data_IF_733313101721
#
_entry.id   IF_733313101721
#
_cell.length_a   1.000
_cell.length_b   1.000
_cell.length_c   1.000
_cell.angle_alpha   90.00
_cell.angle_beta   90.00
_cell.angle_gamma   90.00
#
_symmetry.space_group_name_H-M   'P 1'
#
loop_
_entity.id
_entity.type
_entity.pdbx_description
1 polymer ?
#
# COMPACT_ATOMS: atom_id res chain seq x y z
N UNK A 1 -14.24 9.37 15.91
CA UNK A 1 -14.56 8.00 15.87
C UNK A 1 -15.78 7.55 16.64
N UNK A 2 -17.12 6.97 16.50
CA UNK A 2 -17.90 6.98 16.58
C UNK A 2 -18.01 6.05 17.71
N UNK A 3 -17.99 5.67 19.41
CA UNK A 3 -17.36 4.71 20.10
C UNK A 3 -18.46 3.77 19.57
N UNK A 4 -17.80 2.87 18.87
CA UNK A 4 -18.27 1.33 19.08
C UNK A 4 -18.69 0.88 20.52
N UNK A 5 -19.79 0.77 21.22
CA UNK A 5 -20.45 0.45 22.34
C UNK A 5 -20.17 -1.26 22.17
N UNK A 6 -18.85 -1.56 22.48
CA UNK A 6 -18.24 -2.84 22.92
C UNK A 6 -19.53 -3.56 23.93
N UNK A 7 -19.99 -4.76 23.58
CA UNK A 7 -20.85 -5.48 24.61
C UNK A 7 -20.12 -5.52 26.03
N UNK A 8 -20.67 -4.94 26.68
CA UNK A 8 -20.41 -4.75 28.25
C UNK A 8 -19.57 -6.41 28.21
N UNK A 9 -18.71 -6.49 29.25
CA UNK A 9 -18.41 -7.39 29.68
C UNK A 9 -19.02 -8.27 29.94
N UNK A 10 -19.54 -7.89 30.97
CA UNK A 10 -21.12 -8.81 31.67
C UNK A 10 -21.34 -9.55 30.73
N UNK A 11 -22.17 -8.61 29.45
CA UNK A 11 -22.44 -9.25 28.43
C UNK A 11 -22.08 -10.21 27.50
N UNK A 12 -21.08 -10.39 27.00
CA UNK A 12 -19.60 -11.55 27.04
C UNK A 12 -19.81 -12.27 27.89
N UNK A 13 -19.79 -12.38 29.07
CA UNK A 13 -19.78 -13.32 30.05
C UNK A 13 -21.04 -14.36 29.66
N UNK A 14 -22.30 -13.36 30.12
CA UNK A 14 -23.16 -14.23 30.01
C UNK A 14 -23.56 -15.22 28.81
N UNK A 15 -23.04 -14.40 27.97
CA UNK A 15 -23.52 -15.07 26.11
C UNK A 15 -22.30 -15.87 26.63
N UNK A 16 -21.19 -16.06 26.87
CA UNK A 16 -20.15 -17.29 27.28
C UNK A 16 -21.02 -18.76 28.21
N UNK A 17 -21.49 -17.69 29.39
CA UNK A 17 -22.35 -19.08 29.99
C UNK A 17 -23.18 -19.62 29.08
N UNK A 18 -23.83 -18.90 28.66
CA UNK A 18 -25.46 -19.88 28.33
C UNK A 18 -24.74 -20.64 26.74
N UNK A 19 -23.86 -20.22 26.35
CA UNK A 19 -22.95 -21.10 25.63
C UNK A 19 -22.60 -22.68 25.92
N UNK A 20 -22.03 -22.25 26.81
CA UNK A 20 -21.69 -23.45 27.62
C UNK A 20 -22.40 -24.38 28.36
N UNK A 21 -23.80 -23.97 28.65
CA UNK A 21 -24.86 -24.39 28.76
C UNK A 21 -25.72 -25.09 27.99
N UNK A 22 -26.11 -24.44 26.68
CA UNK A 22 -26.19 -25.14 25.43
C UNK A 22 -25.50 -26.44 25.21
N UNK A 23 -24.20 -26.08 25.50
CA UNK A 23 -23.00 -27.49 25.34
C UNK A 23 -23.28 -28.51 26.00
N UNK A 24 -23.51 -28.21 27.17
CA UNK A 24 -23.96 -29.26 27.79
C UNK A 24 -25.24 -30.04 27.91
N UNK A 25 -26.20 -29.25 27.58
CA UNK A 25 -27.39 -29.82 26.95
C UNK A 25 -27.34 -30.72 25.95
N UNK A 26 -26.25 -30.49 24.60
CA UNK A 26 -26.43 -31.51 23.43
C UNK A 26 -25.32 -32.43 23.81
N UNK A 27 -24.70 -32.02 24.61
CA UNK A 27 -24.08 -33.96 25.55
C UNK A 27 -25.37 -34.45 25.85
N UNK A 28 -25.62 -33.64 27.23
CA UNK A 28 -26.90 -34.22 27.51
C UNK A 28 -28.34 -34.98 26.57
N UNK A 29 -28.54 -34.63 25.83
CA UNK A 29 -29.67 -34.93 25.12
C UNK A 29 -28.85 -36.54 24.24
N UNK A 30 -27.61 -35.65 23.30
CA UNK A 30 -27.00 -36.74 23.03
C UNK A 30 -26.74 -38.36 23.90
N UNK A 31 -26.48 -38.41 24.91
CA UNK A 31 -26.23 -39.37 26.30
C UNK A 31 -27.69 -39.92 26.59
N UNK A 32 -28.40 -39.27 26.72
CA UNK A 32 -30.40 -39.84 26.73
C UNK A 32 -31.16 -40.42 25.37
N UNK A 33 -30.32 -39.94 24.54
CA UNK A 33 -30.90 -40.34 23.00
C UNK A 33 -30.03 -42.05 23.31
N UNK A 34 -28.44 -41.86 23.60
CA UNK A 34 -27.92 -43.35 23.12
C UNK A 34 -28.62 -44.43 24.27
N UNK A 35 -29.07 -43.89 25.85
CA UNK A 35 -29.55 -44.86 26.32
C UNK A 35 -30.84 -44.96 26.30
N UNK A 36 -31.65 -44.33 25.26
CA UNK A 36 -32.73 -44.62 25.06
C UNK A 36 -33.27 -45.85 23.82
N UNK A 37 -32.07 -45.79 23.03
CA UNK A 37 -31.88 -46.80 21.94
C UNK A 37 -31.42 -48.34 22.42
N UNK A 38 -30.43 -47.94 23.59
CA UNK A 38 -30.12 -49.06 24.22
C UNK A 38 -30.84 -49.86 25.37
N UNK A 39 -32.23 -49.46 25.62
CA UNK A 39 -32.93 -49.94 26.40
C UNK A 39 -32.46 -49.96 27.71
N UNK A 40 -31.77 -49.01 28.19
CA UNK A 40 -31.58 -49.02 29.53
C UNK A 40 -32.16 -47.83 30.22
N UNK A 41 -33.11 -47.36 30.13
CA UNK A 41 -34.00 -46.01 30.13
C UNK A 41 -34.96 -46.68 31.64
N UNK A 42 -34.13 -46.36 32.76
CA UNK A 42 -34.82 -46.67 34.04
C UNK A 42 -35.77 -45.59 34.84
N UNK A 43 -35.69 -43.90 35.09
CA UNK A 43 -36.66 -43.44 34.68
C UNK A 43 -36.43 -42.01 34.60
N UNK A 44 -37.74 -40.83 34.53
CA UNK A 44 -37.83 -39.70 33.65
C UNK A 44 -37.02 -38.81 34.11
N UNK A 45 -36.44 -38.20 34.48
CA UNK A 45 -35.94 -37.32 34.04
C UNK A 45 -36.48 -35.82 33.46
N UNK A 46 -37.32 -35.87 33.45
CA UNK A 46 -38.29 -34.57 32.88
C UNK A 46 -38.11 -33.76 33.32
N UNK A 47 -37.66 -32.88 34.63
CA UNK A 47 -37.88 -31.51 35.36
C UNK A 47 -36.56 -30.92 34.77
N UNK A 48 -35.19 -31.37 35.20
CA UNK A 48 -34.41 -30.84 34.81
C UNK A 48 -33.83 -31.09 33.35
N UNK A 49 -34.28 -31.93 32.30
CA UNK A 49 -34.40 -31.63 31.05
C UNK A 49 -35.23 -30.81 31.00
N UNK A 50 -36.04 -30.45 31.16
CA UNK A 50 -36.88 -29.23 30.83
C UNK A 50 -36.21 -28.01 31.27
N UNK A 51 -36.22 -27.68 32.27
CA UNK A 51 -34.87 -26.50 32.76
C UNK A 51 -33.73 -26.32 31.97
N UNK A 52 -33.31 -27.60 31.38
CA UNK A 52 -31.94 -27.06 30.66
C UNK A 52 -32.36 -26.85 29.08
N UNK A 53 -33.49 -27.53 28.70
CA UNK A 53 -34.16 -27.27 26.73
C UNK A 53 -34.65 -26.07 26.84
N UNK A 54 -35.66 -25.15 28.22
CA UNK A 54 -36.22 -23.95 28.56
C UNK A 54 -34.85 -22.91 28.35
N UNK A 55 -33.73 -23.18 28.80
CA UNK A 55 -32.39 -22.34 28.86
C UNK A 55 -31.88 -22.48 27.41
N UNK A 56 -31.98 -23.21 26.70
CA UNK A 56 -31.08 -23.46 25.68
C UNK A 56 -32.34 -23.02 24.73
N UNK A 57 -33.67 -22.37 24.44
CA UNK A 57 -34.19 -22.29 23.65
C UNK A 57 -33.94 -20.36 23.57
N UNK A 58 -33.85 -20.00 25.37
CA UNK A 58 -34.00 -18.51 25.32
C UNK A 58 -32.37 -18.38 24.74
N UNK A 59 -31.48 -18.92 24.81
CA UNK A 59 -30.30 -18.73 24.65
C UNK A 59 -29.97 -18.56 23.44
N UNK A 60 -30.97 -19.25 22.44
CA UNK A 60 -30.90 -19.59 20.84
C UNK A 60 -31.86 -18.15 20.44
N UNK A 61 -33.24 -17.49 21.39
CA UNK A 61 -33.78 -16.74 21.39
C UNK A 61 -33.20 -15.02 21.47
N UNK A 62 -32.24 -15.35 22.23
CA UNK A 62 -31.76 -13.69 22.36
C UNK A 62 -30.22 -13.92 21.55
N UNK A 63 -29.47 -14.69 20.99
CA UNK A 63 -28.90 -15.06 19.85
C UNK A 63 -29.31 -14.51 18.64
N UNK A 64 -30.35 -14.77 18.38
CA UNK A 64 -31.37 -14.66 17.13
C UNK A 64 -31.98 -13.07 17.78
N UNK A 65 -32.41 -12.67 18.32
CA UNK A 65 -32.36 -11.49 18.45
C UNK A 65 -31.24 -10.16 18.49
N UNK A 66 -30.48 -10.59 19.44
CA UNK A 66 -28.33 -9.59 19.12
C UNK A 66 -28.25 -9.96 17.54
N UNK A 67 -28.77 -10.99 16.82
CA UNK A 67 -28.39 -10.88 15.53
C UNK A 67 -28.43 -10.17 14.53
N UNK A 68 -30.43 -9.91 14.72
CA UNK A 68 -30.89 -9.13 13.92
C UNK A 68 -30.91 -7.52 14.19
N UNK A 69 -31.05 -7.35 15.48
CA UNK A 69 -30.49 -6.06 16.12
C UNK A 69 -28.91 -5.34 15.33
N UNK A 70 -27.67 -6.57 15.51
CA UNK A 70 -26.64 -6.61 14.76
C UNK A 70 -26.60 -5.97 13.32
N UNK A 71 -27.37 -6.89 12.55
CA UNK A 71 -27.63 -6.68 11.23
C UNK A 71 -28.17 -5.77 11.20
N UNK A 72 -29.04 -5.02 11.24
CA UNK A 72 -29.97 -3.99 11.02
C UNK A 72 -28.95 -2.83 11.45
N UNK A 73 -27.83 -2.70 12.84
CA UNK A 73 -26.99 -1.72 12.59
C UNK A 73 -25.93 -1.56 11.53
N UNK A 74 -25.60 -2.61 11.44
CA UNK A 74 -24.30 -3.44 10.20
C UNK A 74 -25.27 -2.49 8.84
N UNK A 75 -26.24 -2.33 8.67
CA UNK A 75 -26.92 -2.24 7.35
C UNK A 75 -27.57 -0.06 7.23
N UNK A 76 -27.81 -0.18 8.48
CA UNK A 76 -27.60 1.42 8.73
C UNK A 76 -26.16 2.17 8.57
N UNK A 77 -25.18 1.41 9.58
CA UNK A 77 -24.05 1.48 9.16
C UNK A 77 -23.35 1.83 7.64
N UNK A 78 -23.51 0.73 7.24
CA UNK A 78 -23.50 0.58 5.27
C UNK A 78 -23.80 1.71 4.57
N UNK A 79 -25.04 1.91 4.96
CA UNK A 79 -25.58 3.30 4.16
C UNK A 79 -25.16 4.26 4.50
N UNK A 80 -24.75 4.96 5.96
CA UNK A 80 -24.55 6.51 5.73
C UNK A 80 -22.90 6.20 5.78
N UNK A 81 -22.35 5.42 5.49
CA UNK A 81 -20.50 4.93 4.97
C UNK A 81 -20.11 4.68 3.62
N UNK A 82 -21.36 4.25 2.82
CA UNK A 82 -21.08 3.09 1.59
C UNK A 82 -22.81 3.92 0.53
N UNK A 83 -22.96 5.05 1.02
CA UNK A 83 -24.09 6.08 -0.56
C UNK A 83 -23.54 5.53 -1.81
N UNK A 84 -24.32 5.62 -2.87
CA UNK A 84 -24.43 5.75 -3.63
C UNK A 84 -25.27 6.53 -4.75
N UNK A 85 -24.88 7.51 -5.22
CA UNK A 85 -24.98 8.59 -5.75
C UNK A 85 -26.37 8.08 -6.74
N UNK A 86 -27.38 9.37 -6.25
CA UNK A 86 -28.49 9.25 -7.03
C UNK A 86 -28.96 9.86 -7.74
N UNK A 87 -28.01 11.37 -8.08
CA UNK A 87 -28.14 12.46 -8.97
C UNK A 87 -26.38 12.49 -9.12
N UNK A 88 -26.27 13.12 -10.23
CA UNK A 88 -24.69 13.77 -10.72
C UNK A 88 -24.64 15.07 -9.85
N UNK A 89 -23.53 14.54 -8.77
CA UNK A 89 -22.22 15.87 -8.21
C UNK A 89 -21.26 15.93 -8.96
N UNK A 90 -21.13 17.30 -7.88
CA UNK A 90 -19.25 17.45 -7.78
C UNK A 90 -19.03 17.46 -6.27
N UNK A 91 -17.66 16.54 -6.38
CA UNK A 91 -17.39 16.51 -4.82
C UNK A 91 -15.88 16.45 -5.11
N UNK A 92 -15.27 16.95 -4.36
CA UNK A 92 -14.41 17.09 -4.10
C UNK A 92 -13.45 17.95 -5.19
N UNK A 93 -14.16 18.94 -6.08
CA UNK A 93 -13.82 19.09 -7.52
C UNK A 93 -14.27 18.23 -8.50
N UNK A 94 -14.60 16.97 -8.14
CA UNK A 94 -14.81 15.80 -9.63
C UNK A 94 -16.17 15.75 -9.77
N UNK A 95 -16.20 16.00 -11.21
CA UNK A 95 -17.87 15.85 -11.62
C UNK A 95 -18.30 14.52 -11.67
N UNK A 96 -18.55 13.99 -10.83
CA UNK A 96 -19.13 12.82 -10.37
C UNK A 96 -21.08 12.41 -11.64
N UNK A 97 -20.86 11.04 -12.08
CA UNK A 97 -22.64 10.71 -12.57
C UNK A 97 -23.00 10.01 -11.55
N UNK A 98 -24.41 10.10 -11.54
CA UNK A 98 -25.55 9.18 -10.76
C UNK A 98 -24.93 7.49 -10.70
N UNK A 99 -25.28 7.13 -9.60
CA UNK A 99 -24.92 5.54 -10.29
C UNK A 99 -22.96 5.70 -9.25
N UNK A 100 -22.62 6.65 -8.76
CA UNK A 100 -21.39 6.34 -8.45
C UNK A 100 -21.63 6.09 -6.91
N UNK A 101 -20.87 4.81 -6.75
CA UNK A 101 -20.23 4.44 -5.28
C UNK A 101 -19.13 5.02 -4.61
N UNK A 102 -19.68 5.54 -3.32
CA UNK A 102 -18.16 6.18 -2.38
C UNK A 102 -18.41 5.24 -1.02
N UNK A 103 -17.26 5.60 -0.66
CA UNK A 103 -16.93 5.02 0.68
C UNK A 103 -16.40 6.79 1.20
N UNK A 104 -17.17 6.62 2.42
CA UNK A 104 -17.06 7.89 3.17
C UNK A 104 -15.93 7.60 4.30
N UNK A 105 -15.11 8.43 4.84
CA UNK A 105 -14.37 8.80 5.55
C UNK A 105 -15.62 9.36 7.51
N UNK A 106 -16.50 10.10 6.65
CA UNK A 106 -17.12 10.86 7.70
C UNK A 106 -18.30 10.14 7.29
N UNK A 107 -19.28 9.55 8.24
CA UNK A 107 -20.83 8.65 7.89
C UNK A 107 -21.46 10.67 7.52
N UNK A 108 -22.04 10.44 6.59
CA UNK A 108 -23.20 10.63 5.77
C UNK A 108 -22.68 12.37 5.34
N UNK A 109 -21.13 12.72 5.18
CA UNK A 109 -20.52 13.16 4.42
C UNK A 109 -19.96 13.28 3.28
N UNK A 110 -21.14 13.76 2.38
CA UNK A 110 -20.30 13.18 0.91
C UNK A 110 -18.98 13.91 0.54
N UNK A 111 -18.71 14.65 0.64
CA UNK A 111 -17.58 15.91 0.94
C UNK A 111 -15.98 14.64 1.12
N UNK A 112 -16.37 14.08 2.21
CA UNK A 112 -15.38 13.66 2.83
C UNK A 112 -15.15 12.20 2.30
N UNK A 113 -15.69 11.68 0.62
CA UNK A 113 -14.88 10.24 0.40
C UNK A 113 -13.85 10.38 0.51
N UNK A 114 -13.47 8.81 0.79
CA UNK A 114 -12.09 8.74 0.89
C UNK A 114 -12.12 7.22 -0.79
N UNK A 115 -13.40 6.90 -0.78
CA UNK A 115 -13.13 6.33 -2.54
C UNK A 115 -14.40 6.55 -3.26
N UNK A 116 -14.50 6.39 -4.31
CA UNK A 116 -15.73 6.33 -4.98
C UNK A 116 -14.82 5.59 -6.87
N UNK A 117 -15.80 4.83 -6.62
CA UNK A 117 -16.07 3.90 -7.89
C UNK A 117 -17.20 4.32 -8.98
N UNK A 118 -16.94 4.20 -10.16
CA UNK A 118 -17.96 5.06 -11.34
C UNK A 118 -18.12 4.21 -11.81
N UNK A 119 -19.73 4.27 -12.60
CA UNK A 119 -20.50 3.27 -13.01
C UNK A 119 -19.96 3.13 -14.90
N UNK A 120 -19.21 4.26 -15.26
CA UNK A 120 -18.78 3.93 -16.62
C UNK A 120 -17.44 5.07 -16.45
N UNK A 121 -15.94 5.26 -17.16
CA UNK A 121 -15.01 5.93 -17.15
C UNK A 121 -15.31 7.06 -16.83
N UNK A 122 -14.61 8.37 -16.25
CA UNK A 122 -14.91 9.55 -16.31
C UNK A 122 -13.03 10.29 -16.29
N UNK A 123 -13.32 11.36 -17.00
CA UNK A 123 -12.27 11.86 -17.50
C UNK A 123 -11.57 12.87 -16.39
N UNK A 124 -10.73 12.61 -15.61
CA UNK A 124 -9.64 12.86 -14.90
C UNK A 124 -8.04 13.27 -14.79
N UNK A 125 -7.91 14.76 -14.64
CA UNK A 125 -6.56 14.49 -14.66
C UNK A 125 -5.81 13.35 -16.23
N UNK A 126 -6.67 14.15 -17.49
CA UNK A 126 -6.16 13.02 -17.98
C UNK A 126 -6.29 11.61 -18.16
N UNK A 127 -6.84 11.08 -17.06
CA UNK A 127 -6.87 9.46 -17.42
C UNK A 127 -8.66 9.27 -17.37
N UNK A 128 -8.89 8.34 -17.90
CA UNK A 128 -10.08 7.21 -18.23
C UNK A 128 -10.46 6.99 -16.24
N UNK A 129 -10.80 7.07 -15.76
CA UNK A 129 -10.90 7.24 -14.26
C UNK A 129 -12.07 5.78 -14.11
N UNK A 130 -11.95 4.98 -13.03
CA UNK A 130 -13.06 3.95 -13.13
C UNK A 130 -13.45 4.19 -11.32
N UNK A 131 -11.72 4.24 -10.51
CA UNK A 131 -11.85 4.59 -9.42
C UNK A 131 -10.84 5.56 -8.88
N UNK A 132 -11.13 6.37 -7.68
CA UNK A 132 -10.72 7.11 -6.82
C UNK A 132 -10.29 6.93 -5.49
N UNK A 133 -9.56 6.82 -5.29
CA UNK A 133 -9.20 6.71 -3.50
C UNK A 133 -8.36 8.07 -2.98
N UNK A 134 -8.69 8.35 -1.99
CA UNK A 134 -8.29 9.73 -1.18
C UNK A 134 -7.93 9.53 0.18
N UNK A 135 -6.62 10.12 0.57
CA UNK A 135 -6.59 10.15 2.25
C UNK A 135 -7.16 11.08 2.73
N UNK A 136 -8.41 10.86 3.59
CA UNK A 136 -8.46 11.79 4.28
C UNK A 136 -8.39 12.23 5.68
N UNK A 137 -7.74 13.53 5.99
CA UNK A 137 -7.51 13.36 7.54
C UNK A 137 -8.49 13.90 8.46
N UNK A 138 -9.21 13.21 8.81
CA UNK A 138 -9.76 13.85 10.05
C UNK A 138 -9.76 14.81 11.10
N UNK A 139 -9.94 16.15 11.31
CA UNK A 139 -10.14 17.26 12.43
C UNK A 139 -10.63 16.91 13.24
N UNK A 140 -10.59 16.70 14.76
CA UNK A 140 -11.05 16.71 15.85
C UNK A 140 -10.88 17.84 17.10
N UNK A 141 -11.57 18.05 17.65
CA UNK A 141 -11.27 18.83 19.05
C UNK A 141 -10.79 18.34 20.20
N UNK A 142 -10.70 19.18 21.38
CA UNK A 142 -10.05 18.51 22.52
C UNK A 142 -11.25 17.20 22.58
N UNK A 143 -12.55 17.12 22.71
CA UNK A 143 -13.46 16.32 23.02
C UNK A 143 -13.40 15.29 21.86
N UNK A 144 -12.87 15.34 20.93
CA UNK A 144 -12.31 14.16 20.18
C UNK A 144 -13.97 14.02 19.17
N UNK A 145 -14.54 15.23 18.99
CA UNK A 145 -15.38 16.01 17.97
C UNK A 145 -14.75 15.70 16.35
N UNK A 146 -15.63 15.68 15.79
CA UNK A 146 -15.00 16.06 14.37
C UNK A 146 -15.34 17.56 14.03
N UNK A 147 -14.67 18.55 13.88
CA UNK A 147 -14.91 19.83 13.47
C UNK A 147 -14.33 19.98 12.06
N UNK A 148 -13.97 18.98 11.57
CA UNK A 148 -13.68 18.99 9.88
C UNK A 148 -12.65 18.05 9.07
N UNK A 149 -12.10 18.22 8.32
CA UNK A 149 -11.33 17.15 7.66
C UNK A 149 -10.16 18.52 5.99
N UNK A 150 -9.44 17.57 5.88
CA UNK A 150 -8.49 17.92 5.18
C UNK A 150 -8.02 16.88 4.14
N UNK A 151 -8.30 17.00 3.00
CA UNK A 151 -7.67 15.23 1.80
C UNK A 151 -6.10 15.32 1.39
N UNK A 152 -5.58 14.64 1.50
CA UNK A 152 -3.74 14.57 1.30
C UNK A 152 -3.69 14.24 0.41
N UNK A 153 -4.10 13.14 -0.62
CA UNK A 153 -3.82 12.64 -1.36
C UNK A 153 -4.68 12.07 -2.40
N UNK A 154 -4.75 12.14 -3.51
CA UNK A 154 -5.27 11.12 -4.24
C UNK A 154 -4.71 10.24 -5.56
N UNK A 155 -5.58 9.27 -5.01
CA UNK A 155 -5.15 8.14 -5.85
C UNK A 155 -6.05 7.41 -7.54
N UNK A 156 -5.44 7.63 -8.59
CA UNK A 156 -6.86 7.22 -9.72
C UNK A 156 -6.51 6.34 -10.31
N UNK A 157 -7.34 5.09 -10.49
CA UNK A 157 -7.16 4.22 -11.05
C UNK A 157 -8.42 3.82 -12.57
N UNK A 158 -7.55 3.83 -13.86
CA UNK A 158 -8.48 4.09 -14.89
C UNK A 158 -8.27 2.75 -15.99
N UNK A 159 -8.49 3.30 -17.12
CA UNK A 159 -7.78 2.04 -18.26
C UNK A 159 -6.66 2.82 -19.11
N UNK A 160 -5.74 1.40 -19.05
CA UNK A 160 -4.93 1.68 -20.30
C UNK A 160 -3.78 2.85 -19.77
N UNK A 161 -3.25 3.51 -20.73
CA UNK A 161 -1.65 3.90 -20.45
C UNK A 161 -2.43 5.77 -20.19
N UNK A 162 -1.37 6.43 -19.78
CA UNK A 162 -2.06 7.81 -19.64
C UNK A 162 -0.55 8.54 -19.14
N UNK A 163 -0.44 9.78 -20.01
CA UNK A 163 1.08 11.01 -19.89
C UNK A 163 0.19 11.34 -18.54
N UNK A 164 1.90 11.51 -17.91
CA UNK A 164 1.38 12.18 -16.84
C UNK A 164 3.02 13.44 -16.36
N UNK A 165 2.94 14.39 -16.61
CA UNK A 165 4.24 14.89 -16.50
C UNK A 165 5.36 14.59 -17.03
N UNK A 166 5.24 14.42 -18.34
CA UNK A 166 5.98 13.46 -19.56
C UNK A 166 6.37 12.24 -19.43
N UNK A 167 5.71 11.35 -18.31
CA UNK A 167 5.86 10.07 -18.39
C UNK A 167 5.00 9.29 -19.13
N UNK A 168 4.90 8.37 -19.47
CA UNK A 168 3.83 7.16 -20.00
C UNK A 168 3.75 5.78 -18.80
N UNK A 169 2.48 6.50 -17.60
CA UNK A 169 2.09 5.73 -16.75
C UNK A 169 0.87 5.32 -17.21
N UNK A 170 1.69 3.55 -16.76
CA UNK A 170 0.24 2.51 -16.63
C UNK A 170 -1.52 3.06 -15.72
N UNK A 171 -1.98 3.43 -16.07
CA UNK A 171 -3.13 3.53 -15.88
C UNK A 171 -4.33 3.09 -15.26
N UNK A 172 -4.42 1.52 -15.43
CA UNK A 172 -4.24 0.48 -14.72
C UNK A 172 -4.44 0.18 -13.03
N UNK A 173 -2.53 0.86 -13.30
CA UNK A 173 -2.33 0.90 -11.65
C UNK A 173 -2.65 2.27 -11.14
N UNK A 174 -2.60 2.57 -9.96
CA UNK A 174 -2.86 3.75 -9.35
C UNK A 174 -1.87 4.89 -9.65
N UNK A 175 -2.38 5.77 -10.36
CA UNK A 175 -1.56 7.10 -10.48
C UNK A 175 -1.56 8.19 -9.39
N UNK A 176 -0.56 8.44 -8.54
CA UNK A 176 -1.01 9.26 -7.07
C UNK A 176 -0.81 11.09 -7.43
N UNK A 177 -1.35 11.72 -7.00
CA UNK A 177 -1.87 13.05 -6.91
C UNK A 177 -1.41 13.66 -5.22
N UNK A 178 -0.71 14.76 -5.04
CA UNK A 178 -1.10 15.42 -4.09
C UNK A 178 -1.98 16.27 -3.87
N UNK A 179 -2.67 16.81 -3.15
CA UNK A 179 -3.92 17.80 -3.16
C UNK A 179 -3.70 19.02 -2.19
N UNK A 180 -4.20 19.95 -2.49
CA UNK A 180 -4.26 21.12 -1.58
C UNK A 180 -5.76 21.12 -0.61
N UNK A 181 -5.68 21.97 -0.16
CA UNK A 181 -6.55 21.54 0.76
C UNK A 181 -8.03 21.67 0.81
N UNK A 182 -8.00 22.32 -0.52
CA UNK A 182 -9.61 22.09 -0.96
C UNK A 182 -10.31 21.48 -2.02
N UNK A 183 -9.00 20.53 -1.98
CA UNK A 183 -9.29 19.01 -2.70
C UNK A 183 -8.65 19.19 -3.98
N UNK A 184 -7.99 19.92 -4.59
CA UNK A 184 -7.92 20.30 -5.85
C UNK A 184 -6.22 19.28 -5.98
N UNK A 185 -6.02 19.51 -7.41
CA UNK A 185 -4.68 18.61 -7.52
C UNK A 185 -3.46 19.71 -7.44
N UNK A 186 -2.85 19.26 -6.84
CA UNK A 186 -1.46 20.72 -6.43
C UNK A 186 -0.65 19.66 -7.72
N UNK A 187 0.04 18.60 -7.31
CA UNK A 187 0.94 18.28 -8.27
C UNK A 187 1.12 16.43 -8.12
N UNK A 188 2.16 16.25 -9.64
CA UNK A 188 1.45 14.49 -9.52
C UNK A 188 2.73 14.15 -8.60
N UNK A 189 2.68 12.87 -8.16
CA UNK A 189 3.44 12.27 -6.89
C UNK A 189 4.23 11.11 -7.78
N UNK A 190 3.53 10.11 -7.66
CA UNK A 190 3.96 8.92 -8.10
C UNK A 190 2.66 8.08 -8.89
N UNK A 191 3.93 7.22 -10.28
CA UNK A 191 2.63 5.80 -10.91
C UNK A 191 3.79 4.76 -11.40
N UNK A 192 3.03 4.15 -11.75
CA UNK A 192 4.00 2.90 -12.37
C UNK A 192 4.06 3.00 -13.79
N UNK A 193 5.39 2.67 -14.48
CA UNK A 193 5.50 3.18 -15.59
C UNK A 193 4.97 2.50 -16.67
N UNK A 194 4.62 2.85 -17.74
CA UNK A 194 4.15 1.84 -18.89
C UNK A 194 4.92 1.34 -19.74
N UNK A 195 4.99 0.77 -20.67
CA UNK A 195 6.21 0.30 -21.58
C UNK A 195 6.19 1.54 -22.27
N UNK A 196 7.60 1.68 -23.09
CA UNK A 196 8.23 2.41 -23.60
C UNK A 196 8.91 4.12 -23.24
N UNK A 197 8.86 3.91 -22.09
CA UNK A 197 9.66 5.44 -21.46
C UNK A 197 11.03 5.13 -21.73
N UNK A 198 12.00 6.36 -22.29
CA UNK A 198 13.60 6.17 -22.60
C UNK A 198 13.53 7.75 -21.95
N UNK A 199 14.95 7.42 -20.80
CA UNK A 199 15.57 8.40 -20.41
C UNK A 199 16.74 8.80 -20.19
N UNK A 200 17.67 9.45 -21.21
CA UNK A 200 18.98 9.93 -21.11
C UNK A 200 19.59 8.45 -21.85
N UNK A 201 18.70 8.20 -22.80
CA UNK A 201 19.26 6.73 -23.49
C UNK A 201 18.96 5.53 -22.35
N UNK A 202 18.23 5.54 -21.41
CA UNK A 202 18.18 4.75 -20.69
C UNK A 202 16.95 3.88 -20.88
N UNK A 203 16.53 2.67 -21.20
CA UNK A 203 15.41 2.16 -21.68
C UNK A 203 14.95 1.67 -20.22
N UNK A 204 13.48 2.31 -19.94
CA UNK A 204 13.17 1.55 -18.31
C UNK A 204 11.92 0.61 -18.57
N UNK A 205 11.84 -0.69 -17.56
CA UNK A 205 11.24 -1.96 -17.79
C UNK A 205 9.77 -1.25 -17.46
N UNK A 206 9.04 -1.74 -18.61
CA UNK A 206 7.18 -1.65 -17.74
C UNK A 206 7.63 -2.24 -15.94
N UNK A 207 6.75 -1.45 -15.46
CA UNK A 207 6.09 -1.70 -13.79
C UNK A 207 7.36 -1.20 -13.28
N UNK A 208 8.42 -0.20 -14.23
CA UNK A 208 9.07 0.74 -13.38
C UNK A 208 8.41 1.58 -12.31
N UNK A 209 8.87 1.52 -10.78
CA UNK A 209 7.99 2.46 -9.74
C UNK A 209 8.42 3.78 -10.08
N UNK A 210 7.82 5.36 -10.47
CA UNK A 210 8.41 6.13 -10.81
C UNK A 210 7.64 7.33 -9.72
N UNK A 211 8.30 8.17 -9.16
CA UNK A 211 7.95 8.88 -7.69
C UNK A 211 8.69 10.49 -8.04
N UNK A 212 8.13 11.45 -7.97
CA UNK A 212 8.24 13.00 -8.21
C UNK A 212 9.09 13.06 -6.82
N UNK A 213 10.18 13.90 -6.60
CA UNK A 213 11.34 14.51 -5.52
C UNK A 213 11.16 15.93 -5.54
N UNK A 214 11.16 16.26 -4.81
CA UNK A 214 11.22 18.00 -4.50
C UNK A 214 13.18 17.77 -3.74
N UNK A 215 13.96 16.96 -3.87
CA UNK A 215 14.94 16.46 -3.83
C UNK A 215 15.49 16.26 -2.29
N UNK A 216 16.42 15.04 -2.40
CA UNK A 216 16.41 14.52 -0.76
C UNK A 216 17.34 16.10 -0.35
N UNK A 217 16.67 16.40 0.99
CA UNK A 217 17.28 16.87 1.77
C UNK A 217 18.07 16.01 2.84
N UNK A 218 19.57 16.89 3.13
CA UNK A 218 20.53 16.12 3.96
C UNK A 218 20.52 16.86 5.67
N UNK A 219 21.16 16.40 6.32
CA UNK A 219 21.33 16.86 7.30
C UNK A 219 22.15 18.46 7.62
N UNK A 220 22.91 18.85 6.73
CA UNK A 220 23.52 19.66 6.36
C UNK A 220 22.93 20.92 5.39
N UNK A 221 21.16 20.43 5.39
CA UNK A 221 20.44 21.48 4.75
C UNK A 221 20.91 21.65 3.29
N UNK A 222 21.72 21.14 2.43
CA UNK A 222 21.53 20.61 1.25
C UNK A 222 20.36 20.06 0.38
N UNK A 223 19.53 20.72 -0.36
CA UNK A 223 18.51 20.17 -1.22
C UNK A 223 19.42 19.25 -2.64
N UNK A 224 19.37 18.30 -2.98
CA UNK A 224 19.76 17.71 -4.16
C UNK A 224 18.63 18.12 -5.39
N UNK A 225 19.56 18.12 -6.45
CA UNK A 225 18.79 18.30 -7.61
C UNK A 225 17.91 17.37 -8.30
N UNK A 226 17.79 15.89 -7.41
CA UNK A 226 16.66 14.36 -8.19
C UNK A 226 15.22 15.55 -8.09
N UNK A 227 14.78 15.24 -9.52
CA UNK A 227 13.36 15.51 -9.35
C UNK A 227 12.75 14.18 -9.62
N UNK A 228 12.71 13.12 -10.09
CA UNK A 228 12.56 11.96 -10.19
C UNK A 228 13.56 10.56 -9.55
N UNK A 229 12.78 9.81 -8.78
CA UNK A 229 13.14 8.54 -8.35
C UNK A 229 12.40 7.57 -8.98
N UNK A 230 13.77 6.25 -9.46
CA UNK A 230 12.87 5.61 -10.11
C UNK A 230 13.34 4.00 -9.51
N UNK A 231 12.23 2.84 -9.09
CA UNK A 231 12.55 1.79 -8.94
C UNK A 231 12.26 1.06 -9.65
N UNK A 232 12.77 -0.16 -10.37
CA UNK A 232 13.07 -1.08 -11.22
C UNK A 232 12.75 -1.89 -10.47
N UNK A 233 11.76 -2.88 -11.23
CA UNK A 233 10.96 -4.24 -11.10
C UNK A 233 12.20 -5.22 -10.70
N UNK A 234 11.63 -6.05 -9.19
CA UNK A 234 12.63 -7.24 -9.31
C UNK A 234 12.54 -8.01 -10.20
N UNK A 235 13.81 -8.91 -10.71
CA UNK A 235 14.23 -9.69 -11.57
C UNK A 235 14.44 -9.12 -13.22
N UNK A 236 14.13 -7.59 -12.95
CA UNK A 236 14.52 -6.93 -14.36
C UNK A 236 15.44 -6.40 -14.61
N UNK A 237 16.33 -6.31 -15.62
CA UNK A 237 17.37 -5.51 -15.74
C UNK A 237 17.43 -4.59 -17.22
N UNK A 238 18.16 -3.65 -16.27
CA UNK A 238 18.55 -2.25 -17.15
C UNK A 238 19.89 -1.71 -17.19
N UNK A 239 19.94 -1.78 -18.77
CA UNK A 239 21.22 -1.48 -19.25
C UNK A 239 21.77 0.17 -18.91
N UNK A 240 22.60 0.33 -18.18
CA UNK A 240 23.27 1.74 -18.13
C UNK A 240 24.53 2.23 -18.46
N UNK A 241 25.10 2.48 -19.20
CA UNK A 241 26.55 2.50 -19.93
C UNK A 241 26.70 1.34 -20.75
N UNK A 242 28.25 0.98 -19.48
CA UNK A 242 28.69 -0.85 -19.75
C UNK A 242 27.95 -1.48 -18.70
N UNK A 243 26.63 -1.35 -18.19
CA UNK A 243 26.11 -2.32 -17.24
C UNK A 243 24.99 -2.67 -17.51
N UNK A 244 25.18 -3.86 -16.96
CA UNK A 244 23.83 -4.83 -16.73
C UNK A 244 23.37 -4.87 -15.25
N UNK A 245 22.35 -4.07 -14.62
CA UNK A 245 22.35 -3.81 -13.25
C UNK A 245 20.34 -4.53 -13.30
N UNK A 246 20.14 -4.72 -12.33
CA UNK A 246 18.90 -5.41 -11.71
C UNK A 246 18.86 -4.59 -9.81
N UNK A 247 17.70 -4.50 -10.01
CA UNK A 247 17.13 -3.97 -8.20
C UNK A 247 18.11 -2.62 -8.35
N UNK A 248 17.31 -1.51 -9.36
CA UNK A 248 17.86 -0.25 -9.98
C UNK A 248 17.20 0.54 -8.83
N UNK A 249 17.62 1.71 -8.38
CA UNK A 249 17.15 2.85 -8.02
C UNK A 249 18.38 3.98 -8.54
N UNK A 250 17.39 4.44 -9.25
CA UNK A 250 17.89 5.81 -9.95
C UNK A 250 16.97 7.08 -9.53
N UNK A 251 18.53 8.40 -9.55
CA UNK A 251 17.44 9.68 -9.40
C UNK A 251 17.91 10.43 -10.49
N UNK A 252 17.07 10.89 -11.25
CA UNK A 252 16.97 11.72 -12.14
C UNK A 252 16.73 13.66 -11.87
N UNK A 253 17.60 14.43 -12.37
CA UNK A 253 17.37 15.49 -12.42
C UNK A 253 15.77 16.26 -13.25
N UNK A 254 15.66 17.47 -12.89
CA UNK A 254 14.90 17.91 -13.73
C UNK A 254 14.39 18.63 -15.63
N UNK A 255 15.88 17.99 -15.82
CA UNK A 255 15.81 17.61 -17.34
C UNK A 255 15.71 16.56 -17.77
N UNK A 256 15.32 15.36 -16.68
CA UNK A 256 15.28 14.08 -17.04
C UNK A 256 16.70 13.53 -17.20
N UNK A 257 17.79 13.48 -16.78
CA UNK A 257 19.17 13.42 -16.89
C UNK A 257 19.35 12.66 -15.71
N UNK A 258 20.38 11.42 -16.22
CA UNK A 258 20.58 10.50 -15.11
C UNK A 258 21.72 11.34 -13.77
N UNK A 259 21.00 11.55 -13.10
CA UNK A 259 21.61 12.38 -12.17
C UNK A 259 22.34 11.58 -10.49
N UNK A 260 21.64 10.24 -10.11
CA UNK A 260 22.52 9.32 -9.08
C UNK A 260 21.76 8.07 -9.19
N UNK A 261 22.55 6.63 -9.35
CA UNK A 261 22.27 5.61 -9.04
C UNK A 261 22.73 5.07 -7.44
N UNK A 262 21.48 5.52 -7.21
CA UNK A 262 21.79 4.85 -5.52
C UNK A 262 21.76 3.32 -4.92
N UNK A 263 21.63 2.71 -6.11
CA UNK A 263 21.48 1.19 -5.45
C UNK A 263 21.46 0.63 -7.31
N UNK A 264 22.72 -0.20 -7.29
CA UNK A 264 22.30 -1.56 -8.12
C UNK A 264 23.36 -2.70 -8.17
N UNK A 265 22.83 -3.77 -8.79
CA UNK A 265 23.57 -4.76 -8.80
C UNK A 265 23.45 -5.30 -9.81
N UNK A 266 25.01 -5.64 -10.53
CA UNK A 266 25.61 -6.27 -11.77
C UNK A 266 24.76 -7.84 -11.85
N UNK A 267 23.98 -7.37 -12.84
CA UNK A 267 23.46 -8.78 -13.07
C UNK A 267 24.35 -10.14 -13.69
N UNK A 268 24.72 -9.66 -14.41
CA UNK A 268 26.28 -10.24 -14.86
C UNK A 268 27.79 -9.71 -15.42
N UNK A 269 28.59 -10.77 -15.30
CA UNK A 269 29.90 -10.07 -15.24
C UNK A 269 30.06 -9.11 -16.21
N UNK A 270 30.74 -8.14 -15.91
CA UNK A 270 31.18 -6.39 -16.43
C UNK A 270 32.81 -6.47 -16.54
N UNK A 271 33.08 -5.72 -17.20
CA UNK A 271 34.54 -5.18 -17.39
C UNK A 271 34.25 -3.55 -17.88
N UNK A 272 34.86 -2.63 -16.79
CA UNK A 272 34.97 -2.07 -17.36
C UNK A 272 36.13 -0.85 -17.38
N UNK A 273 37.23 -0.68 -18.58
CA UNK A 273 38.31 -0.26 -18.75
C UNK A 273 38.94 -1.75 -18.46
N UNK A 274 40.17 -1.56 -17.55
CA UNK A 274 41.14 -3.00 -17.45
C UNK A 274 40.71 -3.77 -16.58
N UNK A 275 39.09 -3.20 -15.84
CA UNK A 275 38.97 -4.53 -14.44
C UNK A 275 37.85 -5.03 -14.73
N UNK A 276 37.78 -5.95 -13.99
CA UNK A 276 36.65 -7.22 -14.15
C UNK A 276 36.03 -6.98 -12.85
N UNK A 277 34.32 -7.15 -13.06
CA UNK A 277 33.79 -7.12 -11.84
C UNK A 277 32.43 -8.43 -11.94
N UNK A 278 32.56 -8.88 -11.04
CA UNK A 278 31.86 -10.28 -10.98
C UNK A 278 30.07 -9.78 -11.06
N UNK A 279 29.53 -10.72 -11.11
CA UNK A 279 28.00 -10.53 -10.97
C UNK A 279 27.50 -10.90 -9.31
N UNK A 280 26.69 -10.01 -9.23
CA UNK A 280 26.50 -9.71 -7.68
C UNK A 280 27.07 -8.32 -7.20
N UNK A 281 28.07 -7.61 -7.91
CA UNK A 281 29.04 -6.64 -7.31
C UNK A 281 27.36 -5.37 -7.04
N UNK A 282 28.05 -4.84 -6.15
CA UNK A 282 27.08 -3.63 -5.78
C UNK A 282 28.11 -2.23 -6.39
N UNK A 283 27.09 -1.76 -7.22
CA UNK A 283 27.23 -0.30 -8.13
C UNK A 283 26.66 0.73 -7.94
N UNK A 284 27.18 1.46 -7.51
CA UNK A 284 26.72 3.09 -7.49
C UNK A 284 26.82 4.07 -8.44
N UNK A 285 26.23 5.20 -9.09
CA UNK A 285 26.51 6.01 -9.99
C UNK A 285 26.41 7.43 -8.80
N UNK A 286 27.69 8.36 -9.15
CA UNK A 286 27.61 9.86 -9.04
C UNK A 286 26.79 10.04 -7.29
N UNK A 287 27.72 8.94 -6.33
CA UNK A 287 27.04 9.21 -5.10
C UNK A 287 27.55 10.25 -4.29
N UNK A 288 26.68 10.39 -3.40
CA UNK A 288 26.90 11.49 -3.13
C UNK A 288 28.25 12.55 -2.31
N UNK A 289 28.76 11.45 -1.41
CA UNK A 289 29.80 11.05 -0.55
C UNK A 289 31.40 11.32 -1.46
N UNK A 290 31.29 11.15 -2.74
CA UNK A 290 32.00 11.19 -3.68
C UNK A 290 31.66 11.87 -5.08
N UNK A 291 30.58 12.56 -5.03
CA UNK A 291 30.52 13.48 -6.02
C UNK A 291 31.35 14.63 -6.22
N UNK A 292 31.48 15.56 -5.36
CA UNK A 292 32.59 17.00 -4.95
C UNK A 292 33.84 16.50 -5.23
N UNK A 293 34.52 14.77 -5.34
CA UNK A 293 36.10 14.81 -5.39
C UNK A 293 36.01 13.96 -6.91
N UNK A 294 34.87 13.20 -7.39
CA UNK A 294 34.71 12.44 -8.60
C UNK A 294 33.47 12.54 -9.03
N UNK A 295 33.17 13.50 -9.39
CA UNK A 295 31.55 13.84 -10.27
C UNK A 295 31.13 12.82 -11.76
N UNK A 296 30.42 12.40 -11.48
CA UNK A 296 29.83 11.10 -12.46
C UNK A 296 31.03 10.10 -12.10
N UNK A 297 31.40 10.07 -11.26
CA UNK A 297 32.40 8.41 -11.12
C UNK A 297 31.24 7.37 -10.37
N UNK A 298 31.47 6.03 -11.12
CA UNK A 298 30.82 4.92 -10.40
C UNK A 298 32.12 4.53 -9.36
N UNK A 299 31.20 4.04 -8.30
CA UNK A 299 31.37 3.51 -6.52
C UNK A 299 31.20 2.08 -6.88
N UNK A 300 32.02 1.08 -7.23
CA UNK A 300 31.94 -0.24 -7.16
C UNK A 300 32.26 -0.79 -5.95
N UNK A 301 31.46 -1.45 -5.25
CA UNK A 301 31.34 -2.10 -4.26
C UNK A 301 31.55 -4.00 -4.32
N UNK A 302 32.65 -4.15 -3.96
CA UNK A 302 32.80 -5.93 -4.37
C UNK A 302 32.46 -6.37 -3.17
N UNK A 303 31.98 -7.88 -3.71
CA UNK A 303 31.62 -8.96 -3.10
C UNK A 303 32.04 -9.34 -1.85
N UNK A 304 31.78 -9.32 -0.57
CA UNK A 304 32.24 -9.55 0.86
C UNK A 304 32.63 -11.20 0.16
N UNK A 305 33.88 -11.41 0.32
CA UNK A 305 34.30 -12.96 0.16
C UNK A 305 33.38 -13.60 1.49
N UNK A 306 33.09 -14.72 0.51
CA UNK A 306 32.53 -16.38 1.31
C UNK A 306 33.13 -15.97 2.61
N UNK A 307 32.30 -17.00 3.65
CA UNK A 307 32.57 -17.63 5.05
C UNK A 307 34.07 -18.06 5.35
N UNK A 308 34.42 -18.72 4.31
CA UNK A 308 35.58 -19.40 4.33
C UNK A 308 36.80 -19.38 3.40
N UNK A 309 36.88 -18.49 2.51
CA UNK A 309 37.61 -17.52 1.74
C UNK A 309 38.60 -16.56 3.11
N UNK A 310 40.23 -17.11 2.76
CA UNK A 310 40.83 -15.90 3.25
C UNK A 310 40.69 -14.96 3.30
N UNK A 311 40.14 -13.29 4.18
CA UNK A 311 39.92 -12.44 4.49
C UNK A 311 40.69 -11.49 3.03
N UNK A 312 40.41 -11.58 1.90
CA UNK A 312 41.04 -10.45 0.72
C UNK A 312 40.40 -9.16 1.54
N UNK A 313 41.14 -8.11 1.40
CA UNK A 313 40.64 -6.80 1.70
C UNK A 313 39.64 -6.45 0.25
N UNK A 314 38.67 -6.21 0.33
CA UNK A 314 38.00 -6.03 -1.04
C UNK A 314 37.53 -4.21 -0.44
N UNK A 315 38.46 -3.60 -1.03
CA UNK A 315 38.23 -2.27 -1.11
C UNK A 315 37.17 -1.78 -2.08
N UNK A 316 36.47 -0.12 -1.89
CA UNK A 316 35.35 -0.14 -2.87
C UNK A 316 36.48 0.81 -3.71
N UNK A 317 36.48 0.87 -4.93
CA UNK A 317 37.00 0.91 -6.63
C UNK A 317 35.87 2.40 -6.83
N UNK A 318 36.81 3.65 -7.11
CA UNK A 318 36.19 4.70 -7.91
C UNK A 318 36.32 4.91 -9.22
N UNK A 319 36.09 4.47 -9.81
CA UNK A 319 36.13 4.53 -11.19
C UNK A 319 35.52 5.57 -12.48
N UNK A 320 36.04 6.45 -13.20
CA UNK A 320 35.48 7.18 -14.23
C UNK A 320 34.55 6.35 -15.24
N UNK A 321 33.79 6.74 -15.72
CA UNK A 321 32.57 6.24 -17.05
C UNK A 321 33.76 5.95 -17.91
N UNK A 322 35.46 6.58 -18.11
CA UNK A 322 36.06 6.42 -19.43
C UNK A 322 36.49 4.73 -18.56
N UNK A 323 36.42 4.48 -17.55
CA UNK A 323 37.33 3.32 -16.56
C UNK A 323 38.12 3.11 -16.40
N UNK A 324 39.05 4.28 -16.71
CA UNK A 324 39.77 4.90 -15.45
C UNK A 324 40.02 4.60 -14.05
N UNK A 325 40.60 4.45 -13.24
CA UNK A 325 40.50 4.42 -11.64
C UNK A 325 41.43 5.30 -11.17
N UNK A 326 40.37 6.31 -10.14
CA UNK A 326 40.14 7.32 -9.67
C UNK A 326 40.52 7.23 -8.61
N UNK A 327 40.26 6.27 -7.87
CA UNK A 327 40.12 5.67 -6.27
C UNK A 327 40.33 4.97 -5.65
N UNK A 328 40.94 4.31 -4.77
CA UNK A 328 40.42 2.76 -4.38
C UNK A 328 40.96 3.25 -2.71
N UNK A 329 39.68 2.76 -1.92
CA UNK A 329 39.69 3.86 -0.56
C UNK A 329 40.05 2.21 -0.20
N UNK A 330 41.59 2.47 0.53
CA UNK A 330 41.24 1.87 1.54
C UNK A 330 41.82 2.28 2.85
N UNK A 331 41.81 3.70 3.25
CA UNK A 331 41.84 4.59 4.22
C UNK A 331 40.69 5.05 4.99
#
# INVERSE_FOLDING_TARGET
>A
MIPVALPSVEALLLLAFFLVTTLVWVVWTLLLFVRYVSGRWKRPMILPYGLVTAVALFTFFRFGDFYLQMSAYDRERAASYRPELSEPARLGGIDMPKGTKLELAIADSRQAFNRAVFPHPVRIADIDAIEIARYIAIKTNENYETIGFTPGNMRITGNGVTTQSGWRCDATQPVEFDLLPDGGISAFSKCILADGNVVDGISLPQGTSLRASTGNVYTDGFVDSDRWVLDTPQEQTVHIDSFDLSEVTLALDGNQKLHEISRGVLSKDATLGTLHHAAGTNIRYNARHLRNGYPGAWLIIPLLPAPDALPVPSHDIVQGRDGKVLSTSAD
#
